data_IF_959882881194
#
_entry.id   IF_959882881194
#
_cell.length_a   1.000
_cell.length_b   1.000
_cell.length_c   1.000
_cell.angle_alpha   90.00
_cell.angle_beta   90.00
_cell.angle_gamma   90.00
#
_symmetry.space_group_name_H-M   'P 1'
#
loop_
_entity.id
_entity.type
_entity.pdbx_description
1 polymer ?
#
# COMPACT_ATOMS: atom_id res chain seq x y z
N UNK A 1 -19.43 -13.47 54.57
CA UNK A 1 -17.72 -13.05 53.93
C UNK A 1 -18.47 -13.66 52.26
N UNK A 2 -18.06 -12.48 51.59
CA UNK A 2 -18.21 -12.51 50.39
C UNK A 2 -17.20 -12.76 49.41
N UNK A 3 -17.42 -13.80 48.49
CA UNK A 3 -17.03 -14.24 47.71
C UNK A 3 -15.84 -13.45 46.38
N UNK A 4 -15.44 -13.04 46.30
CA UNK A 4 -14.42 -11.79 45.31
C UNK A 4 -14.51 -12.53 43.98
N UNK A 5 -15.29 -12.48 43.29
CA UNK A 5 -15.29 -13.24 41.66
C UNK A 5 -14.17 -12.31 41.18
N UNK A 6 -12.84 -12.50 40.84
CA UNK A 6 -11.89 -11.97 40.37
C UNK A 6 -12.31 -12.51 38.84
N UNK A 7 -12.43 -10.79 38.50
CA UNK A 7 -12.61 -10.91 36.26
C UNK A 7 -11.35 -10.86 35.98
N UNK A 8 -11.07 -11.42 35.17
CA UNK A 8 -9.87 -11.78 34.36
C UNK A 8 -9.94 -10.86 33.30
N UNK A 9 -9.97 -9.37 33.71
CA UNK A 9 -9.69 -8.07 32.66
C UNK A 9 -8.55 -8.94 31.62
N UNK A 10 -8.98 -9.07 30.27
CA UNK A 10 -8.18 -9.50 29.05
C UNK A 10 -7.96 -8.02 29.17
N UNK A 11 -6.88 -7.45 29.54
CA UNK A 11 -5.69 -6.46 28.73
C UNK A 11 -5.82 -6.49 27.35
N UNK A 12 -6.79 -5.34 26.63
CA UNK A 12 -6.51 -5.16 25.18
C UNK A 12 -5.15 -5.36 24.83
N UNK A 13 -3.78 -5.79 25.14
CA UNK A 13 -2.75 -5.32 24.63
C UNK A 13 -2.73 -5.75 23.45
N UNK A 14 -2.54 -4.62 22.60
CA UNK A 14 -1.78 -4.50 21.20
C UNK A 14 -1.54 -5.75 20.55
N UNK A 15 -2.51 -5.83 19.73
CA UNK A 15 -1.93 -6.72 18.57
C UNK A 15 -1.63 -6.32 17.46
N UNK A 16 -0.20 -5.45 17.51
CA UNK A 16 0.64 -5.14 16.67
C UNK A 16 1.12 -6.77 16.25
N UNK A 17 1.71 -6.94 14.40
CA UNK A 17 1.73 -8.09 14.59
C UNK A 17 3.18 -9.11 14.90
N UNK A 18 2.82 -9.94 15.50
CA UNK A 18 3.82 -10.40 16.84
C UNK A 18 5.34 -10.66 16.30
N UNK A 19 5.32 -10.56 14.68
CA UNK A 19 7.06 -10.90 14.38
C UNK A 19 7.59 -9.32 14.31
N UNK A 20 6.84 -8.50 13.96
CA UNK A 20 8.19 -7.19 14.12
C UNK A 20 8.26 -6.68 15.61
N UNK A 21 7.49 -7.57 16.64
CA UNK A 21 7.99 -7.30 17.99
C UNK A 21 9.06 -8.34 18.15
N UNK A 22 9.36 -9.30 17.54
CA UNK A 22 10.43 -10.77 17.41
C UNK A 22 11.69 -10.06 17.35
N UNK A 23 11.39 -8.95 15.99
CA UNK A 23 12.76 -8.15 15.81
C UNK A 23 13.04 -7.08 16.54
N UNK A 24 12.37 -6.44 17.69
CA UNK A 24 12.35 -5.07 18.72
C UNK A 24 13.35 -5.80 19.42
N UNK A 25 13.77 -6.44 20.29
CA UNK A 25 15.17 -6.75 20.93
C UNK A 25 16.36 -6.04 20.98
N UNK A 26 16.96 -6.59 19.31
CA UNK A 26 17.85 -6.39 18.89
C UNK A 26 17.86 -5.00 17.87
N UNK A 27 16.70 -4.86 17.32
CA UNK A 27 16.37 -3.67 15.91
C UNK A 27 15.49 -2.42 16.82
N UNK A 28 15.35 -2.29 17.27
CA UNK A 28 14.71 -1.17 18.07
C UNK A 28 13.84 0.20 17.57
N UNK A 29 15.49 0.70 17.25
CA UNK A 29 15.02 1.96 16.56
C UNK A 29 14.67 1.94 15.24
N UNK A 30 14.73 0.72 14.54
CA UNK A 30 14.69 0.17 13.03
C UNK A 30 12.95 -0.07 13.30
N UNK A 31 12.43 -0.92 14.25
CA UNK A 31 11.42 -1.22 14.33
C UNK A 31 10.62 -0.02 15.01
N UNK A 32 10.70 1.05 15.45
CA UNK A 32 9.82 1.89 15.74
C UNK A 32 9.87 2.90 14.78
N UNK A 33 10.52 3.23 14.20
CA UNK A 33 9.47 3.84 12.65
C UNK A 33 9.69 2.83 11.88
N UNK A 34 10.02 1.49 11.86
CA UNK A 34 9.16 0.98 10.64
C UNK A 34 7.28 0.49 10.96
N UNK A 35 7.17 0.60 12.57
CA UNK A 35 5.69 0.70 12.79
C UNK A 35 4.49 2.03 12.56
N UNK A 36 5.44 3.22 11.85
CA UNK A 36 4.69 3.89 11.56
C UNK A 36 4.67 4.24 9.96
N UNK A 37 5.28 2.85 9.14
CA UNK A 37 5.06 2.77 7.68
C UNK A 37 3.76 2.53 7.10
N UNK A 38 3.71 3.34 5.78
CA UNK A 38 2.53 2.45 5.18
C UNK A 38 2.85 1.31 4.63
N UNK A 39 3.92 0.57 4.54
CA UNK A 39 3.98 -0.94 4.29
C UNK A 39 3.48 -2.09 5.26
N UNK A 40 3.51 -1.53 6.47
CA UNK A 40 3.17 -2.29 7.94
C UNK A 40 1.81 -1.69 7.75
N UNK A 41 1.48 -0.62 7.53
CA UNK A 41 -0.56 0.14 7.90
C UNK A 41 -1.06 -0.81 6.31
N UNK A 42 -0.77 -1.39 5.28
CA UNK A 42 -1.59 -1.98 4.30
C UNK A 42 -2.40 -3.04 4.45
N UNK A 43 -2.43 -3.46 5.67
CA UNK A 43 -3.45 -4.51 5.60
C UNK A 43 -3.72 -4.56 7.64
N UNK A 44 -4.69 -4.37 8.10
CA UNK A 44 -5.22 -4.69 9.58
C UNK A 44 -6.32 -5.42 9.97
N UNK A 45 -6.40 -6.19 10.65
CA UNK A 45 -7.61 -6.76 12.13
C UNK A 45 -8.65 -5.37 11.66
N UNK A 46 -10.50 -5.23 11.39
CA UNK A 46 -10.98 -4.23 11.25
C UNK A 46 -10.99 -3.89 12.73
N UNK A 47 -10.40 -3.20 13.38
CA UNK A 47 -10.96 -2.57 14.64
C UNK A 47 -11.21 -1.16 14.48
N UNK A 48 -11.69 -0.22 15.86
CA UNK A 48 -11.28 1.47 15.92
C UNK A 48 -10.31 2.05 15.57
N UNK A 49 -9.27 1.17 15.69
CA UNK A 49 -7.59 1.86 15.99
C UNK A 49 -7.33 1.58 14.12
N UNK A 50 -7.41 0.70 13.28
CA UNK A 50 -7.45 0.13 12.23
C UNK A 50 -8.18 0.98 11.06
N UNK A 51 -9.54 1.44 11.23
CA UNK A 51 -10.62 1.46 10.00
C UNK A 51 -10.69 3.60 10.52
N UNK A 52 -10.54 4.48 9.02
CA UNK A 52 -10.64 5.53 9.38
C UNK A 52 -11.69 5.92 8.49
N UNK A 53 -12.56 5.36 8.65
CA UNK A 53 -13.77 5.41 7.91
C UNK A 53 -15.04 6.00 9.22
N UNK A 54 -15.70 7.23 8.96
CA UNK A 54 -16.78 7.65 9.81
C UNK A 54 -18.36 7.18 9.70
N UNK A 55 -18.39 6.43 10.95
CA UNK A 55 -19.93 5.30 11.07
C UNK A 55 -20.63 6.26 11.97
N UNK A 56 -20.40 7.59 11.98
CA UNK A 56 -21.43 8.27 13.21
C UNK A 56 -22.46 8.71 12.12
N UNK A 57 -23.75 9.00 13.18
CA UNK A 57 -25.12 9.50 12.00
C UNK A 57 -24.79 10.69 10.84
N UNK A 58 -25.07 10.69 9.75
CA UNK A 58 -24.88 11.71 9.13
C UNK A 58 -23.82 11.38 7.91
N UNK A 59 -22.47 10.83 8.85
CA UNK A 59 -21.39 10.43 7.63
C UNK A 59 -21.40 8.82 7.10
N UNK A 60 -22.22 8.21 7.75
CA UNK A 60 -22.28 6.85 7.60
C UNK A 60 -23.14 6.05 6.59
N UNK A 61 -23.12 7.19 5.54
CA UNK A 61 -23.90 6.33 4.10
C UNK A 61 -23.67 7.37 2.97
N UNK A 62 -23.07 6.02 2.31
CA UNK A 62 -23.00 6.40 0.58
C UNK A 62 -24.48 6.08 0.07
N UNK A 63 -25.02 7.30 -0.71
CA UNK A 63 -25.77 7.28 -1.56
C UNK A 63 -25.33 6.62 -3.11
N UNK A 64 -26.32 6.29 -3.87
CA UNK A 64 -26.24 5.89 -5.31
C UNK A 64 -26.67 6.84 -6.16
N UNK A 65 -26.58 6.62 -7.53
CA UNK A 65 -27.01 7.35 -8.57
C UNK A 65 -28.59 6.61 -8.88
N UNK A 66 -28.86 5.32 -8.30
CA UNK A 66 -29.56 4.42 -8.67
C UNK A 66 -30.63 4.72 -7.38
N UNK A 67 -31.88 5.11 -7.35
CA UNK A 67 -33.15 5.33 -7.33
C UNK A 67 -33.33 3.84 -5.74
N UNK A 68 -33.17 4.41 -4.36
CA UNK A 68 -33.68 3.60 -3.62
C UNK A 68 -32.72 2.73 -3.11
N UNK A 69 -31.31 2.68 -4.14
CA UNK A 69 -30.45 2.23 -3.88
C UNK A 69 -29.00 2.78 -2.60
N UNK A 70 -29.00 2.49 -1.44
CA UNK A 70 -27.63 2.96 -0.88
C UNK A 70 -27.23 1.80 -0.32
N UNK A 71 -25.76 2.52 0.59
CA UNK A 71 -24.82 1.74 1.22
C UNK A 71 -25.11 2.26 2.82
N UNK A 72 -25.11 1.72 3.52
CA UNK A 72 -24.84 2.38 5.30
C UNK A 72 -23.67 1.55 5.71
N UNK A 73 -23.20 2.34 6.48
CA UNK A 73 -21.92 2.01 6.93
C UNK A 73 -22.47 1.83 8.83
N UNK A 74 -22.23 0.57 9.57
CA UNK A 74 -22.50 0.59 11.12
C UNK A 74 -21.85 0.32 11.94
N UNK A 75 -21.48 0.42 13.50
CA UNK A 75 -20.90 0.02 14.44
C UNK A 75 -21.61 -0.40 15.30
N UNK A 76 -21.58 -1.86 15.72
CA UNK A 76 -22.70 -2.37 16.79
C UNK A 76 -21.32 -2.74 17.90
N UNK A 77 -21.24 -2.05 19.02
CA UNK A 77 -20.43 -3.07 19.78
C UNK A 77 -18.65 -3.62 19.69
N UNK A 78 -18.73 -2.57 18.50
CA UNK A 78 -16.99 -2.64 18.62
C UNK A 78 -16.36 -3.06 16.96
N UNK A 79 -18.12 -3.62 16.44
CA UNK A 79 -17.94 -4.41 15.14
C UNK A 79 -18.33 -3.41 14.18
N UNK A 80 -17.71 -4.07 12.97
CA UNK A 80 -18.09 -2.89 11.69
C UNK A 80 -18.36 -3.28 10.68
N UNK A 81 -19.84 -2.73 10.36
CA UNK A 81 -20.48 -3.52 9.05
C UNK A 81 -21.07 -2.38 7.78
N UNK A 82 -20.86 -3.19 6.42
CA UNK A 82 -21.77 -2.62 5.58
C UNK A 82 -23.12 -3.31 5.33
N UNK A 83 -24.15 -2.53 5.08
CA UNK A 83 -25.39 -2.29 4.52
C UNK A 83 -25.80 -2.16 2.99
N UNK A 84 -25.72 -2.66 2.12
CA UNK A 84 -26.75 -2.56 0.95
C UNK A 84 -27.92 -2.75 1.05
N UNK A 85 -28.73 -1.63 0.85
CA UNK A 85 -30.38 -1.53 0.86
C UNK A 85 -30.58 -1.33 -0.68
N UNK A 86 -31.99 -2.12 -0.82
CA UNK A 86 -32.83 -1.39 -1.62
C UNK A 86 -33.93 -1.38 -1.59
N UNK A 87 -34.26 -0.11 -1.48
CA UNK A 87 -35.47 0.10 -0.80
C UNK A 87 -36.36 0.09 -1.64
N UNK A 88 -36.48 -0.26 -2.56
CA UNK A 88 -37.63 -0.24 -3.84
C UNK A 88 -38.10 -1.82 -4.21
N UNK A 89 -37.05 -2.75 -3.67
CA UNK A 89 -37.48 -4.10 -3.35
C UNK A 89 -37.99 -4.44 -1.68
N UNK A 90 -37.14 -3.94 -1.08
CA UNK A 90 -37.60 -3.76 0.59
C UNK A 90 -36.56 -4.67 0.97
N UNK A 91 -35.30 -4.75 0.18
CA UNK A 91 -34.01 -5.97 0.63
C UNK A 91 -32.86 -5.11 1.06
N UNK A 92 -32.60 -5.51 1.72
CA UNK A 92 -31.20 -5.43 2.22
C UNK A 92 -29.76 -7.21 2.21
N UNK A 93 -28.82 -6.58 2.46
CA UNK A 93 -27.59 -7.33 2.98
C UNK A 93 -26.57 -6.98 3.75
N UNK A 94 -26.56 -7.25 4.66
CA UNK A 94 -25.31 -7.02 5.83
C UNK A 94 -24.30 -7.94 5.45
N UNK A 95 -22.89 -7.26 5.65
CA UNK A 95 -21.76 -8.56 5.86
C UNK A 95 -20.89 -7.52 6.59
N UNK A 96 -20.17 -8.29 7.59
CA UNK A 96 -18.98 -7.61 8.77
C UNK A 96 -17.83 -6.89 8.04
N UNK A 97 -17.52 -5.84 8.61
CA UNK A 97 -15.82 -6.05 7.74
C UNK A 97 -14.72 -6.39 8.78
N UNK A 98 -14.34 -7.50 8.54
CA UNK A 98 -13.02 -8.11 8.62
C UNK A 98 -12.03 -7.70 8.82
N UNK A 99 -11.11 -7.46 7.43
CA UNK A 99 -10.32 -6.65 7.58
C UNK A 99 -10.55 -5.15 6.98
N UNK A 100 -8.94 -5.03 6.67
CA UNK A 100 -8.67 -3.52 6.69
C UNK A 100 -7.60 -3.55 5.25
N UNK A 101 -7.70 -3.29 3.86
CA UNK A 101 -6.79 -3.10 3.03
C UNK A 101 -6.62 -1.77 2.85
N UNK A 102 -5.15 -1.04 2.77
CA UNK A 102 -5.00 0.17 2.55
C UNK A 102 -4.79 0.57 3.61
N UNK A 103 -3.11 1.44 4.05
CA UNK A 103 -2.46 2.04 5.19
C UNK A 103 -3.54 3.24 5.40
N UNK A 104 -4.91 3.96 4.53
CA UNK A 104 -4.97 4.79 5.06
C UNK A 104 -4.95 6.24 4.65
N UNK A 105 -3.60 6.44 3.75
CA UNK A 105 -3.15 7.59 3.23
C UNK A 105 -3.83 7.96 2.25
N UNK A 106 -4.61 7.45 1.37
CA UNK A 106 -5.11 7.52 0.27
C UNK A 106 -6.61 7.16 0.57
N UNK A 107 -7.13 6.16 0.95
CA UNK A 107 -8.11 5.21 1.42
C UNK A 107 -8.11 3.92 1.15
N UNK A 108 -8.74 3.04 2.21
CA UNK A 108 -9.28 2.00 2.42
C UNK A 108 -10.40 1.38 2.28
N UNK A 109 -10.13 -0.01 1.35
CA UNK A 109 -10.88 -0.72 1.06
C UNK A 109 -11.41 -1.57 2.23
N UNK A 110 -11.97 -2.71 2.14
CA UNK A 110 -12.75 -3.84 3.21
C UNK A 110 -13.35 -4.96 2.89
N UNK A 111 -12.29 -6.21 3.57
CA UNK A 111 -12.89 -7.31 3.53
C UNK A 111 -13.93 -7.95 4.19
N UNK A 112 -14.26 -9.08 4.17
CA UNK A 112 -15.23 -10.09 4.88
C UNK A 112 -14.84 -11.49 4.55
N UNK A 113 -14.80 -12.15 5.16
CA UNK A 113 -14.77 -13.81 5.41
C UNK A 113 -15.87 -14.64 5.58
N UNK A 114 -16.02 -15.57 4.38
CA UNK A 114 -16.90 -16.13 3.71
C UNK A 114 -16.95 -17.52 3.35
N UNK A 115 -17.03 -18.83 4.57
CA UNK A 115 -16.75 -20.17 4.41
C UNK A 115 -15.12 -19.91 4.20
N UNK A 116 -14.07 -19.47 4.58
CA UNK A 116 -12.98 -19.85 4.33
C UNK A 116 -12.27 -18.60 3.26
N UNK A 117 -13.09 -17.92 2.65
CA UNK A 117 -12.60 -17.54 1.67
C UNK A 117 -12.92 -15.93 1.68
N UNK A 118 -12.17 -14.73 1.26
CA UNK A 118 -12.44 -13.41 1.34
C UNK A 118 -13.11 -12.78 0.64
N UNK A 119 -14.22 -11.88 0.59
CA UNK A 119 -14.66 -11.36 -0.21
C UNK A 119 -14.46 -9.57 -0.30
N UNK A 120 -14.12 -8.53 -1.57
CA UNK A 120 -13.94 -7.25 -0.97
C UNK A 120 -15.53 -6.99 -0.67
N UNK A 121 -15.90 -6.02 0.08
CA UNK A 121 -17.07 -4.70 0.38
C UNK A 121 -17.06 -3.69 -0.94
N UNK A 122 -18.44 -3.30 -1.09
CA UNK A 122 -18.68 -2.59 -1.87
C UNK A 122 -18.33 -1.41 -1.70
N UNK A 123 -18.26 -1.05 -0.63
CA UNK A 123 -17.57 0.61 0.08
C UNK A 123 -16.17 0.84 0.37
N UNK A 124 -15.70 1.77 0.06
CA UNK A 124 -14.25 2.33 0.50
C UNK A 124 -14.55 3.54 1.21
N UNK A 125 -13.16 3.77 1.98
CA UNK A 125 -12.82 4.94 2.43
C UNK A 125 -12.31 5.83 1.54
N UNK A 126 -12.42 7.47 1.40
CA UNK A 126 -11.13 8.20 1.41
C UNK A 126 -10.61 8.77 1.96
N UNK A 127 -9.35 8.97 2.42
CA UNK A 127 -8.99 9.77 3.73
C UNK A 127 -9.54 11.20 3.87
N UNK A 128 -8.42 11.40 2.66
CA UNK A 128 -8.11 12.90 1.95
C UNK A 128 -10.06 14.15 2.11
N UNK A 129 -10.47 13.23 1.00
CA UNK A 129 -11.97 13.92 1.32
C UNK A 129 -12.92 14.08 2.41
N UNK A 130 -12.68 12.40 3.31
CA UNK A 130 -13.23 11.89 4.35
C UNK A 130 -14.92 11.72 3.80
N UNK A 131 -14.70 10.71 2.52
CA UNK A 131 -16.19 10.12 2.35
C UNK A 131 -16.12 8.77 2.20
N UNK A 132 -17.45 8.25 1.94
CA UNK A 132 -17.59 6.89 1.76
C UNK A 132 -17.80 7.04 -0.18
N UNK A 133 -16.76 6.09 -0.47
CA UNK A 133 -17.12 5.82 -2.15
C UNK A 133 -17.14 4.71 -2.63
N UNK A 134 -17.46 4.38 -3.72
CA UNK A 134 -17.35 2.60 -4.39
C UNK A 134 -16.26 1.88 -4.09
N UNK A 135 -16.47 0.95 -3.99
CA UNK A 135 -14.75 0.24 -4.01
C UNK A 135 -14.27 0.21 -5.16
N UNK A 136 -13.29 0.11 -5.40
CA UNK A 136 -12.05 0.01 -7.13
C UNK A 136 -12.60 -1.35 -7.34
N UNK A 137 -13.46 -0.64 -8.99
CA UNK A 137 -14.08 -1.97 -9.66
C UNK A 137 -15.51 -2.24 -9.19
N UNK A 138 -16.19 -1.68 -8.22
CA UNK A 138 -17.83 -1.72 -7.99
C UNK A 138 -18.12 -0.62 -9.20
N UNK A 139 -18.99 -0.77 -9.63
CA UNK A 139 -20.08 -0.02 -10.42
C UNK A 139 -20.77 0.71 -9.07
N UNK A 140 -21.64 2.66 -9.75
CA UNK A 140 -22.33 3.48 -8.57
C UNK A 140 -23.71 2.53 -9.04
N UNK A 141 -24.30 1.96 -7.75
CA UNK A 141 -26.03 1.27 -7.60
C UNK A 141 -25.93 -0.03 -7.78
N UNK A 142 -24.64 -0.65 -7.88
CA UNK A 142 -24.28 -2.02 -7.82
C UNK A 142 -24.21 -2.99 -6.12
N UNK A 143 -25.61 -3.21 -5.42
CA UNK A 143 -25.06 -4.29 -4.77
C UNK A 143 -24.70 -5.53 -4.56
N UNK A 144 -23.75 -5.66 -4.83
CA UNK A 144 -22.56 -7.22 -4.40
C UNK A 144 -21.70 -7.18 -3.56
N UNK A 145 -21.75 -8.30 -3.04
CA UNK A 145 -20.70 -8.86 -2.49
C UNK A 145 -19.82 -10.06 -2.05
N UNK A 146 -20.15 -10.36 -3.57
CA UNK A 146 -19.99 -11.50 -4.21
C UNK A 146 -18.61 -11.44 -4.77
N UNK A 147 -17.56 -10.30 -4.63
CA UNK A 147 -16.53 -10.42 -4.99
C UNK A 147 -15.27 -11.00 -4.37
N UNK A 148 -14.63 -12.18 -4.92
CA UNK A 148 -13.52 -13.37 -4.44
C UNK A 148 -12.32 -12.00 -4.75
N UNK A 149 -11.67 -12.38 -3.25
CA UNK A 149 -10.30 -11.72 -3.46
C UNK A 149 -9.31 -13.06 -3.54
N UNK A 150 -8.69 -12.76 -4.50
CA UNK A 150 -7.49 -13.98 -4.64
C UNK A 150 -6.31 -13.76 -4.31
N UNK A 151 -5.59 -14.92 -4.38
CA UNK A 151 -4.40 -14.69 -3.69
C UNK A 151 -3.30 -13.53 -4.27
N UNK A 152 -3.18 -13.36 -5.29
CA UNK A 152 -2.14 -12.43 -5.48
C UNK A 152 -2.72 -11.01 -5.40
N UNK A 153 -3.71 -10.38 -4.89
CA UNK A 153 -3.78 -9.10 -3.82
C UNK A 153 -3.27 -9.44 -2.30
N UNK A 154 -3.40 -10.74 -1.99
CA UNK A 154 -2.89 -10.62 -0.29
C UNK A 154 -1.46 -10.68 -0.49
N UNK A 155 -0.77 -11.20 -1.65
CA UNK A 155 0.48 -11.23 -1.77
C UNK A 155 1.47 -9.85 -1.80
N UNK A 156 0.35 -9.11 -2.22
CA UNK A 156 1.16 -7.66 -2.09
C UNK A 156 0.37 -6.56 -1.14
N UNK A 157 -0.39 -7.38 -0.71
CA UNK A 157 -1.05 -6.43 1.11
C UNK A 157 -0.89 -7.03 2.37
N UNK A 158 -0.15 -8.11 2.50
CA UNK A 158 0.47 -9.14 3.09
C UNK A 158 1.65 -10.31 3.27
N UNK A 159 2.12 -10.13 4.34
CA UNK A 159 3.31 -10.78 4.42
C UNK A 159 3.40 -12.22 4.34
N UNK A 160 2.17 -12.80 4.86
CA UNK A 160 1.88 -14.21 4.20
C UNK A 160 0.38 -14.29 4.45
N UNK A 161 -0.02 -15.09 3.35
CA UNK A 161 -1.64 -15.58 3.65
C UNK A 161 -1.79 -17.17 2.95
N UNK A 162 -1.57 -18.15 3.91
CA UNK A 162 -1.88 -19.59 3.65
C UNK A 162 -2.91 -19.49 3.11
N UNK A 163 -2.59 -20.74 1.92
CA UNK A 163 -3.77 -21.48 1.40
C UNK A 163 -3.59 -23.00 2.57
N UNK A 164 -5.20 -23.63 2.43
CA UNK A 164 -4.96 -25.33 2.84
C UNK A 164 -6.10 -25.60 2.33
N UNK A 165 -6.01 -26.97 2.22
CA UNK A 165 -6.91 -27.75 1.66
C UNK A 165 -8.01 -28.57 2.34
N UNK A 166 -9.18 -27.69 2.96
CA UNK A 166 -10.44 -28.45 3.83
C UNK A 166 -11.48 -28.85 3.25
N UNK A 167 -11.79 -30.32 3.52
CA UNK A 167 -12.39 -30.96 3.04
C UNK A 167 -12.92 -31.34 1.65
N UNK A 168 -11.56 -31.00 0.55
CA UNK A 168 -11.43 -31.46 -0.66
C UNK A 168 -11.48 -29.54 -1.39
N UNK A 169 -11.50 -28.46 -0.46
CA UNK A 169 -11.69 -27.28 -1.33
C UNK A 169 -10.54 -26.54 -0.49
N UNK A 170 -10.15 -25.93 -1.12
CA UNK A 170 -9.00 -24.55 -0.91
C UNK A 170 -9.53 -23.42 -0.55
N UNK A 171 -9.09 -23.04 0.93
CA UNK A 171 -9.70 -22.06 1.17
C UNK A 171 -8.24 -21.24 2.10
N UNK A 172 -8.39 -20.24 2.40
CA UNK A 172 -7.45 -19.56 3.17
C UNK A 172 -7.62 -20.06 4.60
N UNK A 173 -6.19 -20.08 5.16
CA UNK A 173 -5.89 -20.15 6.76
C UNK A 173 -6.04 -18.97 7.70
N UNK A 174 -6.24 -19.39 8.77
CA UNK A 174 -6.32 -18.15 9.67
C UNK A 174 -5.21 -17.60 10.47
N UNK A 175 -4.28 -18.81 10.07
CA UNK A 175 -2.73 -18.16 10.20
C UNK A 175 -1.97 -17.63 9.43
N UNK A 176 -2.45 -16.25 9.39
CA UNK A 176 -2.28 -15.30 8.03
C UNK A 176 -1.28 -14.03 9.04
N UNK A 177 -0.33 -13.38 8.08
CA UNK A 177 -0.04 -12.01 8.74
C UNK A 177 -0.05 -10.79 8.03
N UNK A 178 -0.82 -10.15 8.53
CA UNK A 178 -1.16 -8.55 7.52
C UNK A 178 -0.24 -7.81 7.94
N UNK A 179 -0.46 -6.67 7.02
CA UNK A 179 0.59 -5.90 6.54
C UNK A 179 1.88 -6.60 5.67
N UNK A 180 2.95 -5.66 5.20
CA UNK A 180 4.34 -5.65 4.53
C UNK A 180 5.51 -5.41 5.68
N UNK A 181 5.65 -6.74 6.91
CA UNK A 181 6.28 -6.77 7.82
C UNK A 181 8.13 -7.36 7.35
N UNK A 182 8.36 -7.04 8.06
CA UNK A 182 10.35 -7.72 8.08
C UNK A 182 10.91 -8.98 7.06
N UNK A 183 10.01 -9.65 7.43
CA UNK A 183 10.11 -11.43 6.87
C UNK A 183 9.76 -10.71 4.99
N UNK A 184 8.82 -10.06 4.64
CA UNK A 184 8.09 -9.94 3.32
C UNK A 184 9.65 -9.68 2.66
N UNK A 185 10.59 -8.55 3.11
CA UNK A 185 12.36 -8.52 2.77
C UNK A 185 13.26 -9.10 3.06
N UNK A 186 13.21 -9.96 4.41
CA UNK A 186 14.29 -9.96 4.91
C UNK A 186 14.11 -11.82 4.97
N UNK A 187 13.32 -12.23 4.10
CA UNK A 187 12.92 -13.94 4.46
C UNK A 187 12.44 -14.08 6.02
N UNK A 188 12.36 -15.33 6.51
CA UNK A 188 11.96 -16.08 7.86
C UNK A 188 13.12 -15.93 8.94
N UNK A 189 12.90 -15.08 10.03
CA UNK A 189 13.58 -14.26 10.67
C UNK A 189 14.01 -15.60 12.22
N UNK A 190 13.36 -16.79 11.79
CA UNK A 190 13.31 -17.56 13.36
C UNK A 190 14.76 -17.95 13.75
N UNK A 191 15.50 -18.54 12.18
CA UNK A 191 17.10 -19.03 12.37
C UNK A 191 17.74 -17.91 12.34
N UNK A 192 18.00 -16.84 12.08
CA UNK A 192 18.35 -15.74 12.96
C UNK A 192 18.64 -15.06 13.89
N UNK A 193 17.11 -15.52 14.79
CA UNK A 193 17.23 -15.01 15.80
C UNK A 193 17.02 -16.03 16.86
N UNK A 194 17.19 -17.32 17.01
CA UNK A 194 18.20 -18.30 17.42
C UNK A 194 19.18 -18.15 17.42
N UNK A 195 20.41 -17.98 16.22
CA UNK A 195 21.59 -18.05 16.39
C UNK A 195 21.97 -16.84 17.07
N UNK A 196 21.61 -15.85 16.61
CA UNK A 196 21.77 -14.44 17.31
C UNK A 196 21.85 -14.21 18.97
N UNK A 197 20.68 -15.23 19.42
CA UNK A 197 20.47 -15.13 21.13
C UNK A 197 21.39 -15.84 21.37
N UNK A 198 22.00 -17.25 20.67
CA UNK A 198 23.50 -17.83 21.29
C UNK A 198 24.63 -16.55 21.31
N UNK A 199 24.72 -15.98 20.23
CA UNK A 199 25.83 -15.88 19.64
C UNK A 199 26.08 -14.54 19.87
N UNK A 200 25.90 -13.31 21.12
CA UNK A 200 25.36 -12.00 21.06
C UNK A 200 26.41 -11.10 20.96
N UNK A 201 27.48 -11.59 20.70
CA UNK A 201 28.75 -10.58 20.59
C UNK A 201 29.10 -10.76 18.88
N UNK A 202 28.26 -11.91 18.32
CA UNK A 202 28.62 -11.73 16.63
C UNK A 202 27.55 -10.90 15.94
N UNK A 203 28.01 -9.87 15.37
CA UNK A 203 26.91 -8.58 14.82
C UNK A 203 27.10 -9.00 13.53
N UNK A 204 27.37 -10.00 12.54
CA UNK A 204 26.88 -10.50 11.37
C UNK A 204 25.76 -11.05 11.74
N UNK A 205 24.86 -10.59 10.40
CA UNK A 205 23.36 -11.23 10.36
C UNK A 205 23.19 -12.39 9.48
N UNK A 206 23.66 -13.63 10.52
CA UNK A 206 23.82 -14.81 10.00
C UNK A 206 21.91 -15.21 9.70
N UNK A 207 21.82 -16.08 8.32
CA UNK A 207 20.46 -16.72 8.25
C UNK A 207 19.41 -15.63 8.17
N UNK A 208 19.92 -14.64 7.96
CA UNK A 208 19.12 -13.38 7.58
C UNK A 208 18.88 -13.20 6.25
N UNK A 209 18.40 -12.52 5.38
CA UNK A 209 18.42 -11.93 3.81
C UNK A 209 18.30 -10.40 4.37
N UNK A 210 20.20 -9.52 3.50
CA UNK A 210 19.88 -8.27 3.41
C UNK A 210 19.69 -8.22 2.26
N UNK A 211 19.12 -7.20 1.74
CA UNK A 211 18.32 -6.42 0.48
C UNK A 211 19.53 -5.39 -0.06
N UNK A 212 20.20 -4.81 0.87
CA UNK A 212 21.82 -4.55 0.74
C UNK A 212 22.72 -5.12 0.09
N UNK A 213 23.00 -6.13 0.28
CA UNK A 213 23.86 -6.95 -0.21
C UNK A 213 23.34 -7.47 -1.91
N UNK A 214 22.07 -7.68 -1.95
CA UNK A 214 21.56 -8.18 -3.23
C UNK A 214 22.42 -7.10 -4.70
N UNK A 215 22.55 -7.88 -5.65
CA UNK A 215 22.35 -7.19 -7.09
C UNK A 215 21.55 -6.32 -7.57
N UNK A 216 21.88 -4.96 -7.90
CA UNK A 216 20.94 -3.81 -8.20
C UNK A 216 19.69 -4.60 -8.55
N UNK A 217 19.69 -5.26 -9.67
CA UNK A 217 18.41 -5.97 -10.62
C UNK A 217 17.43 -6.81 -9.34
N UNK A 218 18.33 -7.32 -8.50
CA UNK A 218 17.52 -7.94 -7.72
C UNK A 218 16.79 -7.11 -6.42
N UNK A 219 17.35 -5.98 -6.05
CA UNK A 219 16.95 -4.96 -5.08
C UNK A 219 15.67 -4.38 -5.98
N UNK A 220 15.59 -4.22 -7.51
CA UNK A 220 14.22 -3.66 -8.10
C UNK A 220 13.63 -4.96 -7.94
N UNK A 221 13.63 -6.14 -8.27
CA UNK A 221 12.72 -7.22 -7.97
C UNK A 221 12.17 -7.33 -7.18
N UNK A 222 12.60 -7.22 -5.89
CA UNK A 222 12.01 -7.06 -4.18
C UNK A 222 11.04 -6.69 -4.09
N UNK A 223 11.09 -5.13 -5.04
CA UNK A 223 10.41 -4.05 -4.87
C UNK A 223 9.21 -4.17 -5.79
N UNK A 224 9.72 -4.57 -6.61
CA UNK A 224 8.90 -4.91 -8.06
C UNK A 224 7.82 -6.38 -8.22
N UNK A 225 7.74 -7.06 -6.86
CA UNK A 225 6.80 -7.44 -7.07
C UNK A 225 5.41 -7.25 -6.38
N UNK A 226 5.19 -6.21 -5.65
CA UNK A 226 4.33 -5.69 -5.46
C UNK A 226 4.11 -4.00 -6.55
N UNK A 227 5.19 -3.57 -6.77
CA UNK A 227 5.25 -2.08 -7.40
C UNK A 227 5.45 -2.16 -8.97
N UNK A 228 5.53 -3.15 -9.61
CA UNK A 228 5.62 -3.98 -11.26
C UNK A 228 4.13 -3.41 -12.03
N UNK A 229 3.16 -2.83 -11.16
CA UNK A 229 1.24 -3.32 -11.86
C UNK A 229 1.08 -4.58 -11.50
N UNK A 230 -0.24 -4.67 -12.67
CA UNK A 230 -0.48 -6.12 -12.25
C UNK A 230 0.32 -7.27 -13.33
N UNK A 231 0.49 -7.98 -12.81
CA UNK A 231 1.34 -9.35 -13.59
C UNK A 231 1.08 -10.78 -13.46
N UNK A 232 0.79 -11.38 -14.50
CA UNK A 232 0.71 -12.95 -14.58
C UNK A 232 1.43 -13.57 -13.62
N UNK A 233 0.83 -14.50 -12.75
CA UNK A 233 1.99 -15.45 -11.85
C UNK A 233 1.80 -16.52 -12.84
N UNK A 234 3.38 -17.11 -12.80
CA UNK A 234 4.03 -18.66 -13.38
C UNK A 234 3.87 -19.68 -12.61
N UNK A 235 4.21 -19.04 -11.36
CA UNK A 235 4.19 -19.64 -9.86
C UNK A 235 3.51 -19.91 -8.91
N UNK A 236 3.12 -20.21 -8.12
CA UNK A 236 2.01 -20.38 -7.09
C UNK A 236 2.22 -18.66 -6.12
N UNK A 237 0.87 -18.18 -6.20
CA UNK A 237 1.52 -17.18 -4.56
C UNK A 237 1.86 -17.46 -3.64
N UNK A 238 2.81 -16.58 -3.50
CA UNK A 238 3.72 -16.17 -2.31
C UNK A 238 5.07 -17.18 -2.20
N UNK A 239 5.32 -17.61 -3.44
CA UNK A 239 5.97 -18.23 -3.77
C UNK A 239 8.07 -17.71 -3.81
N UNK A 240 7.83 -16.17 -4.35
CA UNK A 240 8.87 -15.59 -4.70
C UNK A 240 9.73 -15.11 -3.06
N UNK A 241 11.12 -15.33 -3.26
CA UNK A 241 11.90 -15.18 -2.05
C UNK A 241 12.95 -13.95 -2.58
N UNK A 242 13.21 -13.13 -1.60
CA UNK A 242 14.40 -11.86 -2.36
C UNK A 242 15.66 -12.23 -2.37
N UNK A 243 15.58 -11.69 -3.51
CA UNK A 243 17.00 -12.32 -3.87
C UNK A 243 17.07 -12.74 -4.73
N UNK A 244 15.94 -13.39 -5.32
CA UNK A 244 15.42 -14.40 -6.76
C UNK A 244 15.24 -13.41 -7.89
N UNK A 245 15.36 -14.14 -9.28
CA UNK A 245 14.46 -13.09 -10.58
C UNK A 245 12.86 -13.28 -10.10
N UNK A 246 12.74 -12.17 -10.01
CA UNK A 246 11.57 -11.86 -10.46
C UNK A 246 10.83 -12.84 -11.53
N UNK A 247 11.42 -12.52 -12.59
CA UNK A 247 10.78 -13.37 -13.93
C UNK A 247 10.81 -14.34 -13.77
N UNK A 248 11.24 -15.19 -12.78
CA UNK A 248 10.81 -16.80 -12.23
C UNK A 248 9.54 -17.19 -12.24
N UNK A 249 9.19 -16.14 -11.90
CA UNK A 249 7.94 -16.37 -10.75
C UNK A 249 6.82 -15.39 -11.48
N UNK A 250 6.82 -14.52 -12.57
CA UNK A 250 6.22 -13.87 -13.34
C UNK A 250 6.07 -14.62 -15.15
N UNK A 251 5.22 -13.81 -15.69
CA UNK A 251 5.06 -13.98 -17.07
C UNK A 251 5.69 -12.58 -17.67
N UNK A 252 6.98 -13.02 -18.50
CA UNK A 252 7.60 -11.75 -19.01
C UNK A 252 7.02 -10.37 -19.37
N UNK A 253 7.19 -9.51 -19.30
CA UNK A 253 6.79 -8.15 -19.44
C UNK A 253 7.07 -7.57 -21.12
N UNK A 254 8.09 -8.42 -21.66
CA UNK A 254 8.09 -7.94 -23.04
C UNK A 254 7.00 -8.65 -24.11
N UNK A 255 6.75 -9.80 -23.88
CA UNK A 255 5.54 -10.67 -24.19
C UNK A 255 4.22 -10.03 -24.61
N UNK A 256 4.29 -8.92 -24.14
CA UNK A 256 3.11 -7.90 -24.62
C UNK A 256 3.15 -5.99 -24.87
N UNK A 257 2.65 -6.12 -26.21
CA UNK A 257 2.79 -4.40 -26.17
C UNK A 257 2.14 -3.50 -24.63
N UNK A 258 3.38 -3.20 -24.55
CA UNK A 258 3.23 -2.50 -23.61
C UNK A 258 2.86 -1.19 -23.00
N UNK A 259 1.27 -0.73 -22.54
CA UNK A 259 1.39 0.99 -22.71
C UNK A 259 1.72 1.51 -21.60
N UNK A 260 2.02 2.73 -21.69
CA UNK A 260 2.62 3.38 -20.80
C UNK A 260 2.11 2.95 -18.85
N UNK A 261 2.97 2.66 -18.16
CA UNK A 261 2.35 2.27 -16.78
C UNK A 261 1.92 3.18 -16.25
N UNK A 262 0.67 2.82 -15.43
CA UNK A 262 0.06 3.55 -14.69
C UNK A 262 0.74 4.12 -13.77
N UNK A 263 0.32 5.40 -13.40
CA UNK A 263 1.21 6.03 -12.05
C UNK A 263 0.92 5.34 -10.41
N UNK A 264 -0.64 4.55 -10.30
CA UNK A 264 -0.58 3.73 -9.13
C UNK A 264 0.02 2.38 -9.63
N UNK A 265 0.46 1.56 -8.55
CA UNK A 265 1.15 0.11 -8.76
C UNK A 265 1.98 -0.20 -9.12
N UNK A 266 2.46 0.38 -10.66
CA UNK A 266 3.34 0.67 -11.05
C UNK A 266 4.71 1.79 -11.45
N UNK A 267 5.41 1.54 -10.14
CA UNK A 267 6.67 2.53 -10.09
C UNK A 267 8.05 2.10 -10.68
N UNK A 268 8.34 1.07 -10.55
CA UNK A 268 9.58 0.27 -11.27
C UNK A 268 9.31 0.56 -12.83
N UNK A 269 8.28 0.13 -13.60
CA UNK A 269 7.88 0.23 -14.81
C UNK A 269 7.90 1.37 -15.43
N UNK A 270 8.06 2.71 -14.59
CA UNK A 270 7.82 4.07 -15.04
C UNK A 270 9.36 4.55 -14.82
N UNK A 271 10.25 4.31 -13.52
CA UNK A 271 11.63 4.32 -13.37
C UNK A 271 12.31 3.64 -14.29
N UNK A 272 11.93 2.42 -14.76
CA UNK A 272 12.92 1.75 -15.96
C UNK A 272 12.80 2.57 -17.20
N UNK A 273 11.95 3.65 -17.40
CA UNK A 273 11.47 4.37 -18.24
C UNK A 273 13.05 5.75 -18.08
N UNK A 274 13.42 6.02 -17.07
CA UNK A 274 13.78 6.95 -16.56
C UNK A 274 15.38 7.28 -17.25
N UNK A 275 16.04 8.54 -17.53
CA UNK A 275 17.46 8.03 -18.57
C UNK A 275 18.38 7.78 -17.14
N UNK A 276 18.31 8.62 -16.10
CA UNK A 276 18.93 8.51 -14.79
C UNK A 276 18.52 7.32 -14.67
N UNK A 277 17.86 6.31 -14.67
CA UNK A 277 17.66 5.05 -14.04
C UNK A 277 18.66 3.96 -14.98
N UNK A 278 18.26 3.90 -16.28
CA UNK A 278 19.23 3.31 -17.44
C UNK A 278 20.86 3.72 -17.54
N UNK A 279 20.82 4.96 -17.10
CA UNK A 279 22.44 5.03 -17.13
C UNK A 279 23.40 4.54 -15.77
N UNK A 280 22.28 4.73 -14.85
CA UNK A 280 22.97 4.38 -13.72
C UNK A 280 23.00 2.59 -12.77
N UNK A 281 24.61 2.29 -13.77
CA UNK A 281 24.69 0.88 -12.99
C UNK A 281 23.95 0.11 -11.53
N UNK A 282 23.96 1.08 -10.21
CA UNK A 282 23.57 0.79 -8.92
C UNK A 282 22.55 1.35 -8.57
N UNK A 283 21.32 2.14 -9.30
CA UNK A 283 20.40 2.97 -8.51
C UNK A 283 19.11 1.98 -8.07
N UNK A 284 18.76 2.16 -7.52
CA UNK A 284 17.65 1.15 -6.95
C UNK A 284 16.27 2.45 -5.94
N UNK A 285 15.20 1.30 -5.62
CA UNK A 285 14.32 2.06 -5.16
C UNK A 285 14.83 2.51 -3.57
N UNK A 286 15.79 1.89 -3.23
CA UNK A 286 16.77 2.33 -2.20
C UNK A 286 17.54 3.32 -2.00
N UNK A 287 17.89 3.38 -3.48
CA UNK A 287 18.55 4.70 -3.73
C UNK A 287 17.93 6.22 -3.19
N UNK A 288 16.89 5.97 -3.23
CA UNK A 288 16.33 7.53 -2.99
C UNK A 288 15.04 7.44 -2.00
N UNK A 289 14.87 5.79 -1.40
CA UNK A 289 13.79 5.37 -0.46
C UNK A 289 14.17 4.40 0.90
N UNK A 290 13.85 4.98 2.29
CA UNK A 290 13.60 4.40 3.17
C UNK A 290 12.82 3.68 3.59
N UNK A 291 12.95 1.94 3.46
CA UNK A 291 10.98 1.23 3.57
C UNK A 291 11.41 1.62 5.06
N UNK A 292 12.84 1.69 5.96
CA UNK A 292 12.27 1.35 7.49
C UNK A 292 11.85 2.71 8.45
N UNK A 293 11.20 3.51 7.62
CA UNK A 293 10.71 5.05 8.12
C UNK A 293 9.61 5.15 7.29
N UNK A 294 8.78 6.03 8.00
CA UNK A 294 7.99 7.51 6.86
C UNK A 294 8.78 8.60 6.71
N UNK A 295 8.57 8.30 4.52
CA UNK A 295 9.32 9.77 4.57
C UNK A 295 7.96 10.36 3.69
N UNK A 296 8.07 11.26 4.26
CA UNK A 296 7.25 12.65 4.03
C UNK A 296 7.43 14.25 3.31
N UNK A 297 8.88 14.28 3.63
CA UNK A 297 9.68 15.41 3.42
C UNK A 297 9.79 15.58 2.08
N UNK A 298 9.52 16.65 1.03
CA UNK A 298 10.00 16.26 -0.12
C UNK A 298 11.65 16.66 -0.34
N UNK A 299 11.74 18.21 0.79
CA UNK A 299 13.06 18.75 0.55
C UNK A 299 14.40 17.62 0.42
N UNK A 300 13.95 16.74 1.70
CA UNK A 300 14.52 15.27 1.21
C UNK A 300 14.51 14.60 0.44
N UNK A 301 13.71 14.44 -0.39
CA UNK A 301 14.13 13.89 -1.68
C UNK A 301 14.66 14.80 -2.77
N UNK A 302 14.66 16.15 -2.50
CA UNK A 302 15.72 16.91 -3.68
C UNK A 302 17.23 16.80 -3.07
N UNK A 303 17.48 16.55 -1.76
CA UNK A 303 18.73 15.98 -1.97
C UNK A 303 19.14 14.19 -2.62
N UNK A 304 18.53 13.84 -2.57
CA UNK A 304 18.66 12.62 -3.50
C UNK A 304 19.13 12.54 -4.76
N UNK A 305 18.73 13.95 -5.55
CA UNK A 305 18.80 14.19 -6.82
C UNK A 305 20.12 14.58 -6.43
N UNK A 306 20.37 15.89 -6.24
CA UNK A 306 21.61 16.46 -5.58
C UNK A 306 22.56 15.64 -5.64
N UNK A 307 22.49 14.29 -5.23
CA UNK A 307 23.58 13.41 -4.76
C UNK A 307 24.81 12.82 -6.21
N UNK A 308 23.82 13.16 -7.40
CA UNK A 308 23.90 12.71 -8.97
C UNK A 308 24.18 14.17 -9.75
N UNK A 309 22.82 15.15 -9.52
CA UNK A 309 22.35 16.33 -10.41
C UNK A 309 23.58 17.58 -9.73
N UNK A 310 24.53 18.31 -10.68
CA UNK A 310 24.51 19.26 -9.77
C UNK A 310 23.81 20.24 -10.22
N UNK A 311 23.41 21.17 -10.16
CA UNK A 311 22.51 22.52 -10.38
C UNK A 311 23.46 23.75 -11.00
N UNK A 312 24.69 24.01 -10.83
CA UNK A 312 25.09 25.05 -11.44
C UNK A 312 24.95 24.38 -13.59
N UNK A 313 24.41 25.24 -14.08
CA UNK A 313 24.19 25.17 -15.24
C UNK A 313 22.90 24.78 -15.87
N UNK A 314 21.72 24.74 -14.40
CA UNK A 314 20.57 24.08 -14.80
C UNK A 314 20.08 25.18 -15.81
N UNK A 315 18.79 24.04 -17.11
CA UNK A 315 18.67 25.17 -18.11
C UNK A 315 17.85 26.40 -17.80
N UNK A 316 17.36 26.33 -16.73
CA UNK A 316 15.82 27.43 -15.74
C UNK A 316 16.75 27.81 -15.28
N UNK A 317 18.08 27.82 -14.48
CA UNK A 317 18.26 28.88 -13.17
C UNK A 317 17.50 29.99 -12.80
N UNK A 318 17.58 30.75 -13.97
CA UNK A 318 17.01 32.11 -13.93
C UNK A 318 15.24 32.25 -13.76
N UNK A 319 14.67 30.94 -14.22
CA UNK A 319 12.96 31.30 -14.23
C UNK A 319 12.78 30.83 -12.53
N UNK A 320 13.48 29.72 -12.11
CA UNK A 320 13.07 28.96 -10.63
C UNK A 320 13.66 29.72 -9.30
N UNK A 321 14.95 30.22 -9.66
CA UNK A 321 15.85 30.99 -8.60
C UNK A 321 15.88 30.27 -7.57
N UNK A 322 15.54 30.50 -6.01
CA UNK A 322 16.04 30.13 -4.70
C UNK A 322 14.88 28.84 -4.66
N UNK A 323 14.76 28.53 -5.21
CA UNK A 323 13.86 27.05 -5.32
C UNK A 323 14.36 26.14 -5.76
N UNK A 324 15.55 26.25 -6.80
CA UNK A 324 16.22 25.16 -7.69
C UNK A 324 16.51 24.14 -6.06
N UNK A 325 16.67 23.84 -4.76
CA UNK A 325 17.49 23.39 -4.16
C UNK A 325 16.57 22.29 -3.46
N UNK A 326 14.98 22.71 -3.83
CA UNK A 326 14.07 22.38 -2.89
C UNK A 326 12.72 21.30 -3.96
N UNK A 327 12.75 21.28 -5.28
CA UNK A 327 11.50 21.67 -5.89
C UNK A 327 11.70 20.24 -6.93
N UNK A 328 12.79 19.56 -7.32
CA UNK A 328 13.30 18.95 -8.54
C UNK A 328 12.27 18.34 -9.13
N UNK A 329 11.44 17.57 -8.15
CA UNK A 329 10.55 16.32 -8.35
C UNK A 329 9.12 17.19 -8.57
N UNK A 330 9.01 18.31 -8.53
CA UNK A 330 7.31 19.15 -9.34
C UNK A 330 7.35 18.95 -10.54
N UNK A 331 8.77 19.50 -11.35
CA UNK A 331 8.40 19.18 -12.56
C UNK A 331 9.23 18.03 -12.97
N UNK A 332 9.99 17.41 -12.47
CA UNK A 332 10.75 16.20 -13.07
C UNK A 332 10.19 14.89 -12.51
N UNK A 333 9.14 14.71 -11.79
CA UNK A 333 8.40 13.56 -11.23
C UNK A 333 6.84 14.14 -11.26
N UNK A 334 6.28 14.44 -11.96
CA UNK A 334 4.83 15.50 -12.42
C UNK A 334 3.92 14.46 -11.88
N UNK A 335 2.75 14.56 -10.95
CA UNK A 335 1.97 13.89 -10.44
C UNK A 335 1.03 14.09 -11.91
N UNK A 336 0.66 12.38 -12.11
CA UNK A 336 -0.55 12.15 -13.01
C UNK A 336 -1.65 12.06 -12.51
N UNK A 337 -2.55 11.74 -13.16
CA UNK A 337 -4.22 11.08 -12.92
C UNK A 337 -3.70 9.26 -13.40
N UNK A 338 -4.44 8.33 -12.16
CA UNK A 338 -4.35 7.29 -12.67
C UNK A 338 -5.51 6.94 -13.63
N UNK A 339 -5.09 6.05 -13.96
CA UNK A 339 -6.78 5.17 -14.91
C UNK A 339 -7.11 3.70 -14.39
N UNK A 340 -6.66 3.20 -13.40
CA UNK A 340 -6.24 2.13 -12.62
C UNK A 340 -7.58 2.64 -11.47
N UNK A 341 -7.50 3.71 -11.15
CA UNK A 341 -8.48 4.06 -9.31
C UNK A 341 -9.65 5.52 -10.48
N UNK A 342 -10.83 4.84 -10.43
CA UNK A 342 -12.00 5.66 -10.61
C UNK A 342 -12.68 5.72 -9.26
N UNK A 343 -12.62 7.20 -8.80
CA UNK A 343 -14.06 7.97 -7.74
C UNK A 343 -15.58 7.46 -8.83
N UNK A 344 -16.13 6.79 -8.67
CA UNK A 344 -17.30 6.96 -9.21
C UNK A 344 -18.80 7.08 -7.69
N UNK A 345 -19.41 8.22 -7.45
CA UNK A 345 -20.44 8.65 -7.01
C UNK A 345 -21.81 9.36 -7.45
N UNK A 346 -22.52 9.56 -6.88
CA UNK A 346 -23.47 10.09 -8.22
C UNK A 346 -23.25 11.57 -8.42
N UNK A 347 -22.36 12.18 -7.98
CA UNK A 347 -22.20 13.34 -8.14
C UNK A 347 -20.46 13.76 -8.21
N UNK A 348 -20.26 12.86 -8.44
CA UNK A 348 -18.44 12.87 -8.99
C UNK A 348 -18.03 11.74 -9.41
N UNK A 349 -17.58 12.28 -11.00
CA UNK A 349 -16.43 11.52 -11.10
C UNK A 349 -15.16 11.88 -10.52
N UNK A 350 -14.11 11.17 -10.11
CA UNK A 350 -13.07 11.82 -9.78
C UNK A 350 -12.28 10.66 -9.98
N UNK A 351 -10.63 11.20 -10.43
CA UNK A 351 -10.03 10.14 -10.44
C UNK A 351 -8.15 10.66 -9.12
N UNK A 352 -7.96 9.63 -9.51
CA UNK A 352 -6.93 10.06 -7.84
C UNK A 352 -5.49 10.20 -8.73
N UNK A 353 -4.71 10.99 -7.90
CA UNK A 353 -3.70 11.19 -8.95
C UNK A 353 -2.31 10.96 -8.14
N UNK A 354 -0.91 10.51 -8.77
CA UNK A 354 0.18 10.01 -7.84
C UNK A 354 1.16 10.70 -8.69
N UNK A 355 2.26 10.68 -7.94
CA UNK A 355 3.33 11.36 -8.09
C UNK A 355 4.31 10.11 -9.75
N UNK A 356 4.36 10.82 -10.80
CA UNK A 356 5.13 9.68 -11.52
C UNK A 356 6.58 9.29 -10.92
N UNK A 357 6.81 7.48 -11.65
CA UNK A 357 8.53 7.39 -10.69
C UNK A 357 9.46 7.39 -12.38
N UNK A 358 8.78 8.16 -13.31
CA UNK A 358 9.43 8.19 -14.89
C UNK A 358 9.70 9.71 -14.55
N UNK A 359 11.05 9.47 -14.08
CA UNK A 359 11.87 10.82 -13.87
C UNK A 359 12.71 11.04 -15.00
N UNK A 360 12.65 12.79 -15.82
CA UNK A 360 12.58 12.89 -16.68
C UNK A 360 12.20 14.62 -16.93
N UNK A 361 12.70 15.32 -18.25
CA UNK A 361 12.63 16.77 -18.52
C UNK A 361 10.77 16.90 -18.84
N UNK A 362 10.26 17.84 -18.57
CA UNK A 362 8.70 17.63 -18.76
C UNK A 362 8.42 19.20 -18.96
N UNK A 363 8.96 20.11 -20.26
CA UNK A 363 9.04 21.30 -20.53
C UNK A 363 7.49 21.96 -20.50
N UNK A 364 6.38 21.43 -20.65
CA UNK A 364 4.91 21.79 -20.79
C UNK A 364 4.89 21.44 -19.03
N UNK A 365 5.15 21.11 -18.13
CA UNK A 365 4.76 20.46 -16.95
C UNK A 365 5.65 22.03 -16.28
N UNK A 366 7.00 22.10 -16.33
CA UNK A 366 7.67 23.27 -16.14
C UNK A 366 7.18 24.55 -16.55
N UNK A 367 6.61 24.80 -17.04
CA UNK A 367 5.67 26.23 -17.65
C UNK A 367 5.07 26.21 -16.87
N UNK A 368 3.84 24.84 -16.61
CA UNK A 368 2.88 25.13 -15.61
C UNK A 368 3.20 25.56 -14.29
N UNK A 369 3.84 24.92 -13.66
CA UNK A 369 4.45 24.86 -12.57
C UNK A 369 4.50 26.14 -12.12
N UNK A 370 5.36 26.64 -13.34
CA UNK A 370 6.24 28.32 -13.22
C UNK A 370 4.83 29.54 -13.00
N UNK A 371 4.17 29.28 -14.14
CA UNK A 371 2.96 30.35 -13.80
C UNK A 371 1.82 30.38 -13.03
N UNK A 372 1.86 28.93 -12.42
CA UNK A 372 0.73 28.85 -11.08
C UNK A 372 1.83 29.91 -10.19
N UNK A 373 2.64 29.45 -10.02
CA UNK A 373 3.29 29.98 -8.53
C UNK A 373 3.60 31.79 -8.68
N UNK A 374 3.71 32.34 -9.92
CA UNK A 374 3.28 33.75 -9.83
C UNK A 374 1.97 34.26 -9.46
N UNK A 375 0.87 33.62 -9.73
CA UNK A 375 -0.34 33.59 -9.80
C UNK A 375 -0.76 33.60 -8.24
N UNK A 376 0.04 33.04 -7.67
CA UNK A 376 0.07 33.14 -5.96
C UNK A 376 1.37 33.84 -5.09
N UNK A 377 2.21 34.26 -5.64
CA UNK A 377 2.77 35.46 -4.96
C UNK A 377 2.26 36.71 -5.24
N UNK A 378 1.49 37.04 -6.23
CA UNK A 378 1.11 38.19 -7.04
C UNK A 378 -0.97 38.67 -6.22
N UNK A 379 -1.18 37.21 -4.92
CA UNK A 379 -2.32 37.31 -4.14
C UNK A 379 -1.55 37.12 -3.01
#
# INVERSE_FOLDING_TARGET
MPRLLLALLVSSANQFAPETTSCKPCHERIVATFLQTAHLATSAEATARSIKGRFSAGYNVLRTSSPGVSFKMDERTGVFYQTGVDSAQGRSTTRRIDLVVGSGRRGQSYLYWNGGLLFELPVSYLTGPRQWINSPGYSDGEIDFGRLIVPRCLECHSTTFPLQTERGAVRYSRRYRLGISCEKCHGEGREHIRYQASHPAETRGAFILNPARFSRDRRVDSCALCHSGEREPRRPTFSYRPGERLDDYFVHESDVAVPVPDVHGDQVGLLRRSKCFRASRDMSCSTCHDVHRPERDIASFAEKCLGCHQTDGHPMAAEIAGRMMTSCIDCHMPTRKSNAIQINTPGKQGALYFRSHEIGIYPRVAARVLQSTEQKQNR
#
